data_IF_361941831157
#
_entry.id   IF_361941831157
#
_cell.length_a   1.000
_cell.length_b   1.000
_cell.length_c   1.000
_cell.angle_alpha   90.00
_cell.angle_beta   90.00
_cell.angle_gamma   90.00
#
_symmetry.space_group_name_H-M   'P 1'
#
loop_
_entity.id
_entity.type
_entity.pdbx_description
1 polymer ?
#
# COMPACT_ATOMS: atom_id res chain seq x y z
N UNK A 1 11.18 20.62 28.78
CA UNK A 1 11.91 20.97 28.18
C UNK A 1 11.95 18.94 27.68
N UNK A 2 11.60 19.18 26.22
CA UNK A 2 11.78 17.88 25.17
C UNK A 2 11.23 16.53 25.51
N UNK A 3 10.34 16.31 24.75
CA UNK A 3 9.54 14.85 24.85
C UNK A 3 10.99 14.27 23.75
N UNK A 4 11.55 13.02 24.35
CA UNK A 4 12.22 12.17 23.82
C UNK A 4 11.06 10.91 22.93
N UNK A 5 11.08 11.96 21.57
CA UNK A 5 10.48 11.24 20.24
C UNK A 5 11.09 9.88 20.19
N UNK A 6 9.85 8.98 19.88
CA UNK A 6 10.15 7.64 19.42
C UNK A 6 11.28 7.21 18.68
N UNK A 7 12.12 6.82 19.04
CA UNK A 7 13.43 6.17 17.97
C UNK A 7 12.68 5.22 17.07
N UNK A 8 11.91 5.64 16.33
CA UNK A 8 11.68 4.23 14.68
C UNK A 8 12.81 3.31 14.74
N UNK A 9 12.86 2.39 14.99
CA UNK A 9 12.94 0.56 14.74
C UNK A 9 13.11 0.63 13.40
N UNK A 10 13.93 0.43 12.56
CA UNK A 10 13.95 0.29 11.21
C UNK A 10 13.26 -1.04 11.35
N UNK A 11 12.12 -1.29 10.97
CA UNK A 11 11.60 -3.05 10.77
C UNK A 11 12.75 -3.80 9.47
N UNK A 12 13.70 -4.29 9.30
CA UNK A 12 14.03 -4.87 8.83
C UNK A 12 13.38 -5.84 8.19
N UNK A 13 13.18 -5.76 6.89
CA UNK A 13 12.29 -6.67 5.66
C UNK A 13 12.44 -8.17 6.16
N UNK A 14 11.27 -8.86 6.09
CA UNK A 14 10.95 -10.42 6.43
C UNK A 14 11.29 -11.11 4.85
N UNK A 15 12.72 -10.80 4.57
CA UNK A 15 13.22 -11.52 3.32
C UNK A 15 12.60 -12.84 3.15
N UNK A 16 12.27 -13.37 2.24
CA UNK A 16 12.07 -14.59 2.26
C UNK A 16 12.64 -16.15 2.96
N UNK A 17 11.99 -17.06 3.66
CA UNK A 17 12.29 -18.17 4.68
C UNK A 17 13.80 -18.41 4.31
N UNK A 18 13.87 -19.14 2.96
CA UNK A 18 14.94 -19.46 2.43
C UNK A 18 16.16 -19.18 1.90
N UNK A 19 16.05 -17.41 1.55
CA UNK A 19 16.97 -16.52 1.23
C UNK A 19 17.83 -16.40 2.40
N UNK A 20 16.84 -16.03 3.53
CA UNK A 20 17.45 -15.72 4.92
C UNK A 20 18.11 -17.24 5.69
N UNK A 21 17.93 -18.02 5.31
CA UNK A 21 18.71 -19.64 5.69
C UNK A 21 20.22 -19.29 4.66
N UNK A 22 20.36 -18.69 3.38
CA UNK A 22 21.06 -18.16 2.86
C UNK A 22 22.27 -17.58 3.25
N UNK A 23 21.64 -16.55 3.47
CA UNK A 23 22.73 -15.34 3.88
C UNK A 23 22.72 -15.62 5.49
N UNK A 24 22.80 -16.63 6.46
CA UNK A 24 23.20 -17.00 7.42
C UNK A 24 24.10 -17.90 7.26
N UNK A 25 23.72 -18.60 6.22
CA UNK A 25 24.90 -19.92 5.88
C UNK A 25 26.58 -19.26 5.32
N UNK A 26 26.23 -18.13 4.77
CA UNK A 26 27.37 -17.90 4.07
C UNK A 26 27.91 -16.27 4.86
N UNK A 27 26.85 -16.51 5.99
CA UNK A 27 27.63 -14.99 6.91
C UNK A 27 27.58 -13.29 6.56
N UNK A 28 26.90 -13.33 5.12
CA UNK A 28 26.65 -12.14 4.84
C UNK A 28 25.66 -11.31 5.64
N UNK A 29 25.48 -9.93 5.22
CA UNK A 29 24.58 -9.08 5.94
C UNK A 29 23.77 -8.78 4.89
N UNK A 30 22.64 -8.90 5.39
CA UNK A 30 21.23 -8.95 4.31
C UNK A 30 21.38 -6.64 3.91
N UNK A 31 21.43 -6.87 2.76
CA UNK A 31 21.49 -5.66 2.10
C UNK A 31 20.50 -4.72 2.68
N UNK A 32 20.94 -3.57 3.46
CA UNK A 32 19.60 -2.52 3.31
C UNK A 32 18.99 -1.98 2.72
N UNK A 33 18.61 -2.70 1.29
CA UNK A 33 18.07 -1.78 0.14
C UNK A 33 17.05 -0.73 1.07
N UNK A 34 17.77 0.22 0.41
CA UNK A 34 17.25 1.80 1.17
C UNK A 34 15.82 1.38 -0.49
N UNK A 35 14.65 1.54 0.35
CA UNK A 35 13.29 1.67 -0.95
C UNK A 35 13.58 3.18 -1.62
N UNK A 36 14.30 2.97 -3.02
CA UNK A 36 14.03 4.24 -4.07
C UNK A 36 12.73 4.68 -4.54
N UNK A 37 11.97 5.48 -4.41
CA UNK A 37 10.91 5.45 -5.28
C UNK A 37 11.15 5.26 -6.75
N UNK A 38 10.39 4.45 -7.53
CA UNK A 38 9.97 4.70 -8.71
C UNK A 38 9.75 5.82 -9.63
N UNK A 39 10.70 6.09 -10.72
CA UNK A 39 10.29 7.31 -11.14
C UNK A 39 8.78 6.83 -12.35
N UNK A 40 7.85 8.09 -11.77
CA UNK A 40 6.52 7.78 -12.69
C UNK A 40 5.78 6.90 -11.54
N UNK A 41 6.23 6.27 -10.62
CA UNK A 41 5.02 5.41 -9.78
C UNK A 41 3.63 5.95 -10.12
N UNK A 42 3.42 7.62 -9.57
CA UNK A 42 1.89 8.01 -9.62
C UNK A 42 1.06 7.60 -10.56
N UNK A 43 1.80 8.17 -11.69
CA UNK A 43 1.08 7.61 -13.39
C UNK A 43 1.02 6.34 -13.61
N UNK A 44 1.80 5.32 -13.07
CA UNK A 44 1.66 3.81 -12.94
C UNK A 44 0.47 3.54 -12.45
N UNK A 45 0.90 4.09 -11.07
CA UNK A 45 -0.77 3.66 -10.20
C UNK A 45 -2.28 4.32 -11.00
N UNK A 46 -2.25 5.56 -11.73
CA UNK A 46 -3.13 5.97 -11.97
C UNK A 46 -3.35 4.90 -13.32
N UNK A 47 -2.82 4.51 -14.20
CA UNK A 47 -2.92 3.54 -15.15
C UNK A 47 -3.48 2.04 -14.68
N UNK A 48 -2.94 1.44 -13.40
CA UNK A 48 -3.33 0.71 -12.36
C UNK A 48 -4.74 0.78 -12.59
N UNK A 49 -4.70 1.77 -11.91
CA UNK A 49 -6.42 2.02 -11.77
C UNK A 49 -7.60 1.88 -12.96
N UNK A 50 -6.61 2.76 -13.64
CA UNK A 50 -7.88 2.94 -14.95
C UNK A 50 -7.88 1.47 -15.36
N UNK A 51 -6.65 0.56 -15.37
CA UNK A 51 -6.76 -0.73 -16.42
C UNK A 51 -7.68 -1.57 -15.38
N UNK A 52 -7.88 -1.59 -13.91
CA UNK A 52 -8.59 -1.92 -13.26
C UNK A 52 -10.05 -2.16 -13.35
N UNK A 53 -10.28 -0.54 -13.68
CA UNK A 53 -12.05 -0.42 -14.01
C UNK A 53 -12.10 -1.12 -15.72
N UNK A 54 -11.47 -0.82 -16.08
CA UNK A 54 -11.67 -1.37 -17.63
C UNK A 54 -11.02 -2.84 -17.79
N UNK A 55 -11.38 -3.81 -16.67
CA UNK A 55 -11.09 -4.83 -16.64
C UNK A 55 -12.23 -5.98 -16.89
N UNK A 56 -12.51 -6.83 -17.78
CA UNK A 56 -13.71 -7.62 -17.96
C UNK A 56 -13.79 -8.40 -16.01
N UNK A 57 -13.17 -8.51 -15.34
CA UNK A 57 -13.15 -8.52 -13.98
C UNK A 57 -14.04 -8.08 -12.60
N UNK A 58 -13.80 -6.56 -13.59
CA UNK A 58 -14.31 -5.32 -12.92
C UNK A 58 -15.98 -5.38 -13.23
N UNK A 59 -16.07 -5.64 -14.01
CA UNK A 59 -17.41 -5.61 -14.78
C UNK A 59 -18.49 -6.44 -14.29
N UNK A 60 -17.87 -7.64 -14.38
CA UNK A 60 -18.71 -8.49 -13.98
C UNK A 60 -18.75 -9.25 -12.92
N UNK A 61 -17.30 -8.74 -11.66
CA UNK A 61 -17.54 -9.08 -10.44
C UNK A 61 -17.44 -8.12 -9.65
N UNK A 62 -16.73 -7.47 -9.83
CA UNK A 62 -16.26 -6.16 -8.52
C UNK A 62 -17.42 -5.16 -8.33
N UNK A 63 -18.19 -4.72 -10.13
CA UNK A 63 -19.27 -4.33 -9.39
C UNK A 63 -20.08 -4.57 -8.77
N UNK A 64 -20.81 -5.72 -9.32
CA UNK A 64 -22.01 -6.70 -8.09
C UNK A 64 -21.20 -6.62 -6.86
N UNK A 65 -20.14 -7.10 -6.50
CA UNK A 65 -19.71 -7.34 -4.73
C UNK A 65 -20.05 -6.16 -4.26
N UNK A 66 -19.58 -4.85 -5.06
CA UNK A 66 -19.14 -4.10 -4.11
C UNK A 66 -20.37 -3.36 -3.82
N UNK A 67 -22.07 -2.95 -4.49
CA UNK A 67 -22.85 -3.05 -4.97
C UNK A 67 -23.91 -3.84 -3.46
N UNK A 68 -22.79 -4.67 -3.31
CA UNK A 68 -23.83 -5.83 -2.20
C UNK A 68 -23.21 -5.58 -0.54
N UNK A 69 -21.80 -5.11 -1.18
CA UNK A 69 -20.96 -5.35 0.14
C UNK A 69 -21.52 -3.58 0.70
N UNK A 70 -20.84 -2.89 -0.16
CA UNK A 70 -21.16 -1.04 0.26
C UNK A 70 -22.34 -0.55 0.27
N UNK A 71 -23.58 -0.66 0.42
CA UNK A 71 -24.93 0.30 0.42
C UNK A 71 -25.17 0.53 1.39
N UNK A 72 -24.65 0.94 2.38
CA UNK A 72 -24.91 1.24 3.85
C UNK A 72 -24.33 2.01 4.83
N UNK A 73 -22.80 2.42 4.28
CA UNK A 73 -22.38 3.64 4.85
C UNK A 73 -22.21 5.16 4.64
N UNK A 74 -22.90 6.04 5.23
CA UNK A 74 -23.23 7.31 5.38
C UNK A 74 -21.80 7.99 5.23
N UNK A 75 -20.67 7.00 6.36
CA UNK A 75 -19.01 7.64 6.20
C UNK A 75 -18.43 6.56 6.61
N UNK A 76 -17.20 6.30 5.97
CA UNK A 76 -16.73 5.09 6.30
C UNK A 76 -15.18 5.11 5.80
N UNK A 77 -14.13 4.38 6.22
CA UNK A 77 -12.67 4.19 6.17
C UNK A 77 -12.31 2.93 5.20
N UNK A 78 -11.32 2.79 4.61
CA UNK A 78 -11.33 1.74 4.13
C UNK A 78 -9.68 1.66 4.96
N UNK A 79 -9.78 0.73 5.59
CA UNK A 79 -8.38 0.04 6.28
C UNK A 79 -7.50 -0.95 5.73
N UNK A 80 -6.10 -0.53 5.41
CA UNK A 80 -5.66 -1.66 4.58
C UNK A 80 -4.38 -2.28 5.58
N UNK A 81 -3.77 -3.40 5.81
CA UNK A 81 -3.38 -4.01 6.45
C UNK A 81 -2.10 -5.06 5.43
N UNK A 82 -0.89 -4.87 5.64
CA UNK A 82 -0.30 -5.60 5.34
C UNK A 82 -0.02 -5.48 3.91
N UNK A 83 -0.31 -4.21 3.21
CA UNK A 83 0.03 -3.73 1.79
C UNK A 83 1.38 -4.11 1.22
N UNK A 84 2.17 -4.32 2.01
CA UNK A 84 3.74 -4.20 1.46
C UNK A 84 4.55 -2.91 1.13
N UNK A 85 5.73 -3.06 0.40
CA UNK A 85 6.18 -2.10 0.09
C UNK A 85 5.63 -1.44 -1.61
N UNK A 86 5.06 -0.58 -1.59
CA UNK A 86 4.55 0.48 -2.71
C UNK A 86 5.67 0.34 -3.83
N UNK A 87 6.82 0.86 -2.98
CA UNK A 87 8.31 1.06 -4.68
C UNK A 87 9.00 -0.24 -5.50
N UNK A 88 8.92 -1.12 -4.17
CA UNK A 88 9.26 -2.49 -4.80
C UNK A 88 8.34 -3.62 -4.78
N UNK A 89 7.31 -3.73 -4.65
CA UNK A 89 6.37 -4.70 -4.86
C UNK A 89 5.20 -4.65 -5.85
N UNK A 90 5.25 -4.69 -7.53
CA UNK A 90 3.94 -4.35 -8.15
C UNK A 90 2.66 -5.08 -7.80
N UNK A 91 2.73 -6.23 -6.76
CA UNK A 91 1.36 -6.44 -6.21
C UNK A 91 1.03 -5.56 -5.09
N UNK A 92 1.62 -5.38 -4.18
CA UNK A 92 1.33 -3.87 -3.07
C UNK A 92 0.67 -2.65 -4.17
N UNK A 93 1.50 -2.13 -5.80
CA UNK A 93 1.03 -1.63 -6.32
C UNK A 93 -0.50 -1.73 -6.81
N UNK A 94 -0.97 -2.63 -7.14
CA UNK A 94 -2.22 -3.29 -7.58
C UNK A 94 -3.06 -3.24 -6.84
N UNK A 95 -2.67 -3.88 -5.23
CA UNK A 95 -3.26 -3.38 -4.29
C UNK A 95 -3.83 -2.17 -3.83
N UNK A 96 -3.36 -1.38 -3.72
CA UNK A 96 -3.02 0.31 -3.37
C UNK A 96 -4.04 0.57 -4.35
N UNK A 97 -3.98 0.26 -6.08
CA UNK A 97 -4.65 0.75 -6.82
C UNK A 97 -6.13 0.69 -6.34
N UNK A 98 -6.33 -0.93 -6.15
CA UNK A 98 -7.61 -1.26 -6.23
C UNK A 98 -8.05 -0.73 -4.77
N UNK A 99 -7.42 -0.60 -3.80
CA UNK A 99 -8.15 0.82 -2.69
C UNK A 99 -8.52 1.72 -3.06
N UNK A 100 -7.65 2.64 -3.90
CA UNK A 100 -7.98 4.06 -4.47
C UNK A 100 -8.75 3.83 -5.39
N UNK A 101 -9.42 2.98 -5.77
CA UNK A 101 -10.59 3.00 -6.73
C UNK A 101 -12.30 2.80 -6.13
N UNK A 102 -11.50 1.95 -5.13
CA UNK A 102 -12.57 1.53 -4.01
C UNK A 102 -13.26 3.25 -3.32
N UNK A 103 -11.90 3.58 -2.95
CA UNK A 103 -12.71 4.90 -2.17
C UNK A 103 -13.23 6.20 -3.18
N UNK A 104 -12.65 6.11 -4.74
CA UNK A 104 -12.98 7.08 -6.00
C UNK A 104 -14.23 6.70 -6.20
N UNK A 105 -14.92 5.37 -6.21
CA UNK A 105 -16.16 4.88 -6.73
C UNK A 105 -17.65 4.88 -5.54
N UNK A 106 -17.08 5.37 -4.29
CA UNK A 106 -17.73 5.73 -3.42
C UNK A 106 -18.62 6.73 -3.36
N UNK A 107 -20.01 6.64 -3.33
CA UNK A 107 -20.67 7.97 -3.31
C UNK A 107 -20.77 8.79 -2.51
N UNK A 108 -20.46 8.10 -1.34
CA UNK A 108 -20.08 8.93 0.20
C UNK A 108 -18.40 9.08 0.32
N UNK A 109 -18.40 10.22 1.09
CA UNK A 109 -16.88 10.79 1.55
C UNK A 109 -16.21 9.47 2.17
N UNK A 110 -14.85 8.68 1.94
CA UNK A 110 -14.47 7.53 2.50
C UNK A 110 -12.97 8.02 2.24
N UNK A 111 -12.21 7.60 3.61
CA UNK A 111 -10.88 7.78 3.98
C UNK A 111 -10.19 6.81 3.59
N UNK A 112 -9.03 6.38 3.12
CA UNK A 112 -8.30 5.48 2.63
C UNK A 112 -7.19 5.33 3.89
N UNK A 113 -6.87 4.47 4.96
CA UNK A 113 -5.83 4.53 6.35
C UNK A 113 -5.09 3.40 5.50
N UNK A 114 -3.85 3.42 6.07
CA UNK A 114 -2.54 1.74 5.61
C UNK A 114 -1.97 2.19 6.69
N UNK A 115 -1.80 0.53 6.94
CA UNK A 115 -0.93 0.11 8.51
C UNK A 115 -0.38 -0.99 7.89
N UNK A 116 0.83 -0.88 7.26
CA UNK A 116 2.25 -1.94 7.24
C UNK A 116 3.27 -1.46 8.15
N UNK A 117 3.72 -2.13 8.96
CA UNK A 117 5.30 -1.70 9.55
C UNK A 117 6.53 -1.54 8.25
N UNK A 118 6.23 -2.45 7.12
CA UNK A 118 6.69 -2.81 6.17
C UNK A 118 7.38 -1.40 5.42
N UNK A 119 6.58 0.05 5.69
CA UNK A 119 6.49 1.05 4.90
C UNK A 119 7.71 1.81 5.04
N UNK A 120 8.51 2.35 4.12
CA UNK A 120 9.59 3.55 4.65
C UNK A 120 8.98 4.47 4.75
N UNK A 121 9.93 5.51 5.45
CA UNK A 121 9.49 6.61 5.42
C UNK A 121 8.87 7.85 4.28
N UNK A 122 9.39 7.42 3.28
CA UNK A 122 9.52 7.85 1.96
C UNK A 122 8.36 7.20 1.02
N UNK A 123 7.85 5.90 1.25
CA UNK A 123 6.36 5.63 1.11
C UNK A 123 5.42 6.00 1.88
N UNK A 124 5.77 6.41 3.20
CA UNK A 124 4.84 7.02 4.12
C UNK A 124 3.78 8.49 3.24
N UNK A 125 5.38 9.25 3.66
CA UNK A 125 5.70 10.46 2.80
C UNK A 125 4.56 10.75 0.99
N UNK A 126 4.93 9.46 0.59
CA UNK A 126 4.79 9.63 -0.87
C UNK A 126 2.56 9.09 -0.52
N UNK A 127 2.16 8.39 -0.02
CA UNK A 127 1.29 7.97 0.18
C UNK A 127 -0.13 8.88 0.68
N UNK A 128 0.68 9.40 1.80
CA UNK A 128 0.41 10.70 2.46
C UNK A 128 0.25 12.21 1.87
N UNK A 129 1.50 12.34 1.31
CA UNK A 129 1.26 13.89 0.63
C UNK A 129 0.57 13.71 -0.63
N UNK A 130 0.77 12.34 -1.44
CA UNK A 130 0.50 12.84 -3.01
C UNK A 130 -0.76 11.98 -3.31
N UNK A 131 -1.18 10.89 -2.58
CA UNK A 131 -2.15 10.41 -3.00
C UNK A 131 -3.50 10.55 -1.73
N UNK A 132 -3.01 11.62 -0.84
CA UNK A 132 -4.08 11.82 0.53
C UNK A 132 -4.80 10.21 0.87
N UNK A 133 -3.71 9.69 1.59
CA UNK A 133 -4.21 8.69 2.27
C UNK A 133 -3.78 8.73 3.56
N UNK A 134 -4.37 8.32 4.56
CA UNK A 134 -4.67 8.78 5.70
C UNK A 134 -3.40 7.54 6.63
N UNK A 135 -2.28 8.13 7.73
CA UNK A 135 -1.70 7.29 8.09
C UNK A 135 -2.10 7.46 9.89
N UNK A 136 -2.13 6.51 10.35
CA UNK A 136 -2.41 6.46 12.11
C UNK A 136 -1.23 6.31 12.28
#
# INVERSE_FOLDING_TARGET
MEKNGDAWKVVERRGNRRKRQEYRKCGLEKPIIKAVRPVGLKQGLNKRCHDLVQSDWWHQTAASMLQSILPVWTSGRIVCYGLGSVFESRNAQWQLALALVLVERRTTPCKLEIHDPVLSLEEKVFLTEELGCLEA
#
